data_IF_647031447855
#
_entry.id   IF_647031447855
#
_cell.length_a   1.000
_cell.length_b   1.000
_cell.length_c   1.000
_cell.angle_alpha   90.00
_cell.angle_beta   90.00
_cell.angle_gamma   90.00
#
_symmetry.space_group_name_H-M   'P 1'
#
loop_
_entity.id
_entity.type
_entity.pdbx_description
1 polymer ?
#
# COMPACT_ATOMS: atom_id res chain seq x y z
N UNK A 1 -7.90 19.60 23.26
CA UNK A 1 -6.94 20.01 21.61
C UNK A 1 -6.17 18.92 21.56
N UNK A 2 -6.82 18.34 20.98
CA UNK A 2 -5.83 16.61 20.61
C UNK A 2 -4.73 16.72 19.36
N UNK A 3 -3.57 17.13 19.91
CA UNK A 3 -2.78 16.98 19.02
C UNK A 3 -2.50 15.23 19.01
N UNK A 4 -2.93 14.70 17.89
CA UNK A 4 -2.45 13.55 17.30
C UNK A 4 -0.83 13.35 16.46
N UNK A 5 -0.54 12.99 17.82
CA UNK A 5 1.57 13.09 17.56
C UNK A 5 1.33 11.14 16.89
N UNK A 6 1.19 10.99 15.89
CA UNK A 6 1.63 9.94 15.44
C UNK A 6 2.91 9.23 15.68
N UNK A 7 3.04 8.93 16.41
CA UNK A 7 4.98 8.11 16.98
C UNK A 7 5.73 7.81 15.86
N UNK A 8 5.06 7.36 15.04
CA UNK A 8 5.62 6.41 13.75
C UNK A 8 6.51 7.06 12.41
N UNK A 9 5.95 8.66 12.18
CA UNK A 9 6.26 9.22 11.20
C UNK A 9 7.23 9.91 11.69
N UNK A 10 8.37 9.86 10.90
CA UNK A 10 9.32 10.50 10.30
C UNK A 10 10.01 10.91 9.33
N UNK A 11 11.00 11.80 9.10
CA UNK A 11 10.97 12.31 7.77
C UNK A 11 12.16 11.49 7.08
N UNK A 12 11.86 10.94 5.74
CA UNK A 12 12.91 10.43 5.25
C UNK A 12 14.30 10.73 4.62
N UNK A 13 14.77 12.15 4.82
CA UNK A 13 15.97 12.77 5.02
C UNK A 13 16.75 13.18 6.07
N UNK A 14 16.04 13.56 7.64
CA UNK A 14 16.44 14.14 8.58
C UNK A 14 16.16 13.02 9.68
N UNK A 15 15.34 12.06 9.42
CA UNK A 15 14.88 11.06 10.40
C UNK A 15 13.83 11.61 11.33
N UNK A 16 13.76 13.29 11.81
CA UNK A 16 13.09 14.03 12.69
C UNK A 16 11.66 13.21 12.93
N UNK A 17 11.07 12.83 13.88
CA UNK A 17 9.93 12.67 14.34
C UNK A 17 9.18 13.61 13.72
N UNK A 18 7.68 12.88 13.85
CA UNK A 18 6.35 14.12 13.58
C UNK A 18 6.48 14.99 15.08
N UNK A 19 6.95 13.84 16.17
CA UNK A 19 6.64 14.76 17.51
C UNK A 19 7.71 16.04 17.78
N UNK A 20 8.63 15.80 16.77
CA UNK A 20 9.56 17.12 16.72
C UNK A 20 9.58 18.46 16.00
N UNK A 21 8.03 18.10 15.02
CA UNK A 21 8.52 19.46 14.14
C UNK A 21 7.07 20.23 14.59
N UNK A 22 7.17 21.44 14.11
CA UNK A 22 6.03 22.06 14.59
C UNK A 22 5.33 22.36 13.73
N UNK A 23 5.08 21.29 12.10
CA UNK A 23 4.01 20.83 11.31
C UNK A 23 4.07 19.40 10.98
N UNK A 24 3.19 19.01 10.40
CA UNK A 24 2.93 18.15 9.78
C UNK A 24 3.77 17.61 8.40
N UNK A 25 4.43 16.54 8.75
CA UNK A 25 5.22 15.65 7.49
C UNK A 25 4.56 15.67 6.46
N UNK A 26 4.88 16.25 5.21
CA UNK A 26 4.52 16.43 3.78
C UNK A 26 4.67 15.17 3.03
N UNK A 27 3.86 14.41 2.46
CA UNK A 27 3.91 13.02 1.64
C UNK A 27 4.37 13.68 0.05
N UNK A 28 5.60 12.89 -0.58
CA UNK A 28 6.14 13.66 -1.82
C UNK A 28 4.88 13.36 -2.36
N UNK A 29 4.82 14.94 -3.68
CA UNK A 29 3.60 14.51 -4.58
C UNK A 29 3.38 13.81 -5.41
N UNK A 30 4.64 13.10 -5.46
CA UNK A 30 4.59 11.99 -7.01
C UNK A 30 4.31 10.55 -6.91
N UNK A 31 4.85 10.34 -5.72
CA UNK A 31 4.92 8.88 -5.38
C UNK A 31 3.62 8.57 -4.23
N UNK A 32 3.62 9.94 -2.97
CA UNK A 32 2.83 9.45 -1.98
C UNK A 32 3.35 8.61 -0.91
N UNK A 33 4.45 7.71 -0.81
CA UNK A 33 5.30 6.89 0.14
C UNK A 33 5.92 6.93 0.93
N UNK A 34 7.03 8.52 0.45
CA UNK A 34 7.68 8.98 1.64
C UNK A 34 7.40 10.17 2.05
N UNK A 35 7.63 10.72 3.18
CA UNK A 35 7.17 11.79 4.04
C UNK A 35 8.66 12.41 3.80
N UNK A 36 8.27 13.97 4.22
CA UNK A 36 9.34 14.76 4.41
C UNK A 36 8.65 16.24 5.22
N UNK A 37 9.65 16.80 5.95
CA UNK A 37 9.42 17.64 7.07
C UNK A 37 9.52 19.45 6.50
N UNK A 38 9.96 19.06 5.35
CA UNK A 38 10.49 20.44 4.40
C UNK A 38 10.49 20.05 3.01
N UNK A 39 10.20 21.11 2.02
CA UNK A 39 10.40 21.07 0.61
C UNK A 39 12.02 20.63 0.29
N UNK A 40 12.94 21.23 1.00
CA UNK A 40 14.21 21.40 1.43
C UNK A 40 14.39 20.10 1.65
N UNK A 41 14.22 19.65 2.60
CA UNK A 41 14.76 17.66 2.82
C UNK A 41 14.23 17.18 1.65
N UNK A 42 13.13 17.08 1.00
CA UNK A 42 12.31 16.34 -0.03
C UNK A 42 13.35 16.63 -1.33
N UNK A 43 13.94 18.11 -1.36
CA UNK A 43 15.08 18.47 -2.44
C UNK A 43 16.46 18.07 -2.35
N UNK A 44 16.88 17.36 -1.08
CA UNK A 44 18.29 17.09 -1.23
C UNK A 44 18.12 15.49 -0.94
N UNK A 45 16.71 14.68 -0.35
CA UNK A 45 16.42 12.99 -0.87
C UNK A 45 16.78 12.84 -2.14
N UNK A 46 16.47 14.22 -3.21
CA UNK A 46 15.83 13.79 -4.66
C UNK A 46 16.86 12.81 -5.60
N UNK A 47 18.01 12.91 -5.03
CA UNK A 47 19.15 11.96 -6.31
C UNK A 47 18.76 10.39 -5.44
N UNK A 48 18.66 10.23 -4.23
CA UNK A 48 18.26 8.98 -3.82
C UNK A 48 16.83 8.66 -3.83
N UNK A 49 15.82 9.60 -3.90
CA UNK A 49 14.33 9.40 -4.33
C UNK A 49 13.64 8.54 -5.45
N UNK A 50 14.30 10.17 -6.20
CA UNK A 50 14.46 9.67 -8.12
C UNK A 50 14.25 7.92 -8.37
N UNK A 51 15.50 7.51 -8.22
CA UNK A 51 14.72 5.84 -8.67
C UNK A 51 13.76 5.04 -8.02
N UNK A 52 13.62 5.46 -6.96
CA UNK A 52 12.68 4.67 -6.13
C UNK A 52 10.94 6.02 -6.45
N UNK A 53 10.92 6.83 -7.14
CA UNK A 53 9.85 7.57 -6.99
C UNK A 53 8.36 7.14 -7.93
N UNK A 54 8.03 5.87 -7.37
CA UNK A 54 7.65 5.25 -8.53
C UNK A 54 5.87 6.13 -8.21
N UNK A 55 4.89 6.64 -9.44
CA UNK A 55 3.68 7.43 -9.00
C UNK A 55 2.85 5.86 -8.87
N UNK A 56 1.96 6.13 -7.62
CA UNK A 56 1.39 4.54 -6.98
C UNK A 56 0.07 4.88 -7.90
N UNK A 57 0.47 4.06 -9.26
CA UNK A 57 -0.40 3.81 -10.30
C UNK A 57 -1.36 2.26 -9.41
N UNK A 58 -1.66 2.02 -8.28
CA UNK A 58 -2.76 1.29 -7.76
C UNK A 58 -2.81 1.38 -6.50
N UNK A 59 -3.24 2.36 -6.28
CA UNK A 59 -4.60 2.08 -5.27
C UNK A 59 -5.65 0.90 -5.87
N UNK A 60 -5.15 -0.03 -6.80
CA UNK A 60 -6.06 -0.99 -6.73
C UNK A 60 -6.15 -1.06 -5.49
N UNK A 61 -6.88 -0.86 -4.32
CA UNK A 61 -7.60 -1.57 -3.36
C UNK A 61 -8.06 -3.01 -4.62
N UNK A 62 -7.63 -3.99 -4.43
CA UNK A 62 -8.05 -5.39 -5.12
C UNK A 62 -9.22 -5.10 -4.88
N UNK A 63 -10.10 -4.82 -6.08
CA UNK A 63 -11.44 -5.51 -6.16
C UNK A 63 -11.05 -6.89 -5.85
N UNK A 64 -11.24 -7.58 -5.09
CA UNK A 64 -11.36 -9.00 -5.10
C UNK A 64 -12.68 -9.30 -5.41
N UNK A 65 -12.96 -9.94 -7.06
CA UNK A 65 -14.12 -10.69 -6.72
C UNK A 65 -13.22 -11.71 -6.55
N UNK A 66 -13.40 -12.16 -5.16
CA UNK A 66 -13.27 -13.19 -4.42
C UNK A 66 -14.97 -13.53 -3.78
N UNK A 67 -15.93 -13.83 -4.80
CA UNK A 67 -16.36 -14.91 -4.62
C UNK A 67 -15.95 -15.89 -5.46
N UNK A 68 -15.50 -16.97 -5.76
CA UNK A 68 -15.67 -17.96 -5.85
C UNK A 68 -16.62 -18.76 -5.17
N UNK A 69 -17.94 -18.85 -5.67
CA UNK A 69 -19.20 -19.51 -5.36
C UNK A 69 -19.12 -20.72 -4.82
N UNK A 70 -19.34 -20.97 -3.48
CA UNK A 70 -19.68 -22.59 -2.67
C UNK A 70 -20.51 -23.35 -3.84
N UNK A 71 -21.25 -23.00 -4.52
CA UNK A 71 -21.78 -24.12 -5.58
C UNK A 71 -21.47 -24.43 -6.52
N UNK A 72 -20.32 -23.62 -7.38
CA UNK A 72 -19.37 -23.99 -8.12
C UNK A 72 -18.55 -25.26 -7.81
N UNK A 73 -17.26 -24.71 -6.24
CA UNK A 73 -17.19 -26.44 -5.40
C UNK A 73 -17.52 -26.90 -5.20
N UNK A 74 -18.99 -27.36 -5.11
CA UNK A 74 -20.16 -28.25 -4.88
C UNK A 74 -20.22 -28.97 -6.13
N UNK A 75 -20.68 -28.31 -7.34
CA UNK A 75 -20.34 -28.58 -9.13
C UNK A 75 -19.27 -29.47 -9.17
N UNK A 76 -18.50 -29.55 -8.85
CA UNK A 76 -16.96 -29.86 -9.23
C UNK A 76 -16.88 -31.12 -8.38
N UNK A 77 -17.39 -30.81 -7.39
CA UNK A 77 -17.06 -32.23 -6.53
C UNK A 77 -18.05 -33.56 -6.66
N UNK A 78 -19.14 -32.84 -7.26
CA UNK A 78 -20.35 -33.93 -7.66
C UNK A 78 -19.97 -35.13 -9.30
N UNK A 79 -18.93 -34.04 -10.05
CA UNK A 79 -18.49 -34.73 -11.34
C UNK A 79 -17.74 -36.09 -11.31
N UNK A 80 -17.32 -36.66 -10.08
CA UNK A 80 -16.30 -37.80 -9.87
C UNK A 80 -17.41 -39.13 -9.39
N UNK A 81 -18.56 -39.28 -9.40
CA UNK A 81 -19.77 -40.28 -9.27
C UNK A 81 -20.15 -41.05 -10.24
N UNK A 82 -20.02 -40.69 -11.86
CA UNK A 82 -20.39 -41.13 -13.18
C UNK A 82 -19.66 -41.48 -14.15
N UNK A 83 -18.21 -42.35 -13.20
CA UNK A 83 -16.73 -42.85 -14.40
C UNK A 83 -17.92 -44.10 -14.23
N UNK A 84 -18.84 -44.31 -15.20
CA UNK A 84 -19.14 -46.14 -16.26
C UNK A 84 -17.59 -45.61 -17.34
N UNK A 85 -16.98 -46.55 -17.76
CA UNK A 85 -17.03 -47.95 -18.27
C UNK A 85 -15.75 -48.33 -18.08
N UNK A 86 -15.07 -49.66 -19.27
CA UNK A 86 -16.36 -50.52 -19.78
C UNK A 86 -16.00 -52.02 -19.69
N UNK A 87 -16.41 -52.99 -19.67
CA UNK A 87 -16.73 -54.53 -20.33
C UNK A 87 -17.42 -55.41 -19.71
#
# INVERSE_FOLDING_TARGET
>A
MSTSTLPNLSCGRCHRPQAHLSGPLQLCSRCRSIRYCSRDCQRRDWPSHKPQCQTGTVRDRVRTPMRLNLTDLNRILSETEDGATPQ
#
